data_IF_373436326021
#
_entry.id   IF_373436326021
#
_cell.length_a   1.000
_cell.length_b   1.000
_cell.length_c   1.000
_cell.angle_alpha   90.00
_cell.angle_beta   90.00
_cell.angle_gamma   90.00
#
_symmetry.space_group_name_H-M   'P 1'
#
loop_
_entity.id
_entity.type
_entity.pdbx_description
1 polymer ?
#
# COMPACT_ATOMS: atom_id res chain seq x y z
N UNK A 1 2.96 -16.30 -1.36
CA UNK A 1 4.17 -15.44 -0.11
C UNK A 1 5.55 -16.09 -0.50
N UNK A 2 6.73 -15.84 -0.46
CA UNK A 2 8.12 -15.72 -1.31
C UNK A 2 8.09 -17.24 -1.18
N UNK A 3 8.26 -18.12 -0.13
CA UNK A 3 8.18 -19.31 0.23
C UNK A 3 7.78 -20.30 -0.76
N UNK A 4 6.81 -20.24 -1.00
CA UNK A 4 5.51 -21.11 -1.39
C UNK A 4 5.83 -20.54 -3.05
N UNK A 5 5.99 -19.09 -3.48
CA UNK A 5 5.60 -19.08 -5.00
C UNK A 5 6.73 -19.88 -5.99
N UNK A 6 6.81 -20.17 -7.32
CA UNK A 6 7.34 -19.88 -8.48
C UNK A 6 8.03 -18.51 -9.11
N UNK A 7 9.00 -18.38 -9.23
CA UNK A 7 9.20 -16.92 -9.56
C UNK A 7 8.68 -17.11 -11.27
N UNK A 8 8.22 -15.66 -11.72
CA UNK A 8 8.02 -15.46 -12.90
C UNK A 8 8.95 -15.06 -14.28
N UNK A 9 9.98 -15.96 -13.94
CA UNK A 9 11.38 -15.87 -14.56
C UNK A 9 12.66 -17.12 -14.52
N UNK A 10 13.13 -17.68 -15.07
CA UNK A 10 13.79 -18.91 -15.21
C UNK A 10 15.35 -18.29 -14.49
N UNK A 11 15.70 -19.64 -13.97
CA UNK A 11 16.99 -19.17 -13.11
C UNK A 11 17.59 -20.50 -13.71
N UNK A 12 18.94 -20.39 -13.84
CA UNK A 12 19.72 -21.28 -13.91
C UNK A 12 20.64 -22.38 -13.05
N UNK A 13 20.95 -23.78 -12.76
CA UNK A 13 20.73 -24.27 -12.09
C UNK A 13 22.13 -24.20 -11.16
N UNK A 14 23.11 -23.70 -11.90
CA UNK A 14 24.68 -23.19 -11.52
C UNK A 14 24.40 -21.58 -10.70
N UNK A 15 23.42 -20.94 -10.28
CA UNK A 15 23.25 -19.59 -9.67
C UNK A 15 22.73 -20.00 -8.40
N UNK A 16 23.57 -19.23 -7.54
CA UNK A 16 22.81 -19.32 -5.71
C UNK A 16 21.73 -18.79 -5.83
N UNK A 17 20.47 -18.84 -5.77
CA UNK A 17 19.23 -18.18 -5.84
C UNK A 17 18.26 -18.93 -5.18
N UNK A 18 17.89 -18.18 -4.18
CA UNK A 18 16.83 -18.55 -2.86
C UNK A 18 15.41 -17.66 -2.43
N UNK A 19 14.51 -18.01 -1.94
CA UNK A 19 13.34 -17.24 -1.27
C UNK A 19 14.37 -16.62 -0.21
N UNK A 20 13.23 -15.39 0.33
CA UNK A 20 13.64 -14.31 1.16
C UNK A 20 13.73 -15.37 2.62
N UNK A 21 12.83 -16.24 2.86
CA UNK A 21 12.83 -17.29 3.78
C UNK A 21 14.12 -17.52 4.13
N UNK A 22 14.78 -18.01 3.32
CA UNK A 22 16.46 -18.71 3.37
C UNK A 22 17.27 -17.39 3.99
N UNK A 23 17.20 -16.63 3.33
CA UNK A 23 18.20 -15.59 3.80
C UNK A 23 18.70 -15.64 5.36
N UNK A 24 18.02 -15.42 6.56
CA UNK A 24 18.89 -15.65 7.40
C UNK A 24 19.30 -17.27 7.80
N UNK A 25 19.81 -17.87 6.83
CA UNK A 25 20.28 -19.48 6.91
C UNK A 25 21.38 -19.46 6.36
N UNK A 26 21.95 -17.99 5.91
CA UNK A 26 23.04 -17.98 4.96
C UNK A 26 24.47 -17.51 6.02
N UNK A 27 24.93 -18.84 6.34
CA UNK A 27 26.21 -18.52 7.19
C UNK A 27 27.16 -18.27 6.88
N UNK A 28 27.55 -18.48 5.20
CA UNK A 28 28.69 -17.59 4.47
C UNK A 28 28.75 -16.97 3.90
N UNK A 29 29.26 -15.36 3.95
CA UNK A 29 29.36 -13.98 3.25
C UNK A 29 29.18 -14.84 2.01
N UNK A 30 28.92 -14.29 0.71
CA UNK A 30 28.32 -13.92 -0.54
C UNK A 30 29.14 -13.15 -0.72
N UNK A 31 30.20 -12.73 -2.06
CA UNK A 31 30.75 -11.59 -2.59
C UNK A 31 29.65 -10.21 -2.53
N UNK A 32 28.33 -10.40 -2.71
CA UNK A 32 27.47 -9.59 -2.79
C UNK A 32 25.87 -10.18 -2.95
N UNK A 33 25.40 -9.04 -3.04
CA UNK A 33 23.86 -10.08 -2.87
C UNK A 33 23.13 -8.86 -3.94
N UNK A 34 21.87 -9.52 -4.73
CA UNK A 34 21.17 -9.29 -5.12
C UNK A 34 19.67 -9.44 -4.83
N UNK A 35 18.66 -8.45 -4.32
CA UNK A 35 17.77 -8.46 -3.95
C UNK A 35 16.18 -8.28 -5.03
N UNK A 36 15.56 -9.32 -5.41
CA UNK A 36 14.88 -9.19 -6.63
C UNK A 36 13.27 -8.51 -5.88
N UNK A 37 13.07 -7.56 -6.05
CA UNK A 37 11.71 -6.59 -5.69
C UNK A 37 12.07 -5.61 -5.19
N UNK A 38 11.01 -4.71 -5.46
CA UNK A 38 10.32 -3.60 -4.64
C UNK A 38 9.46 -2.98 -3.68
N UNK A 39 8.80 -4.81 -3.62
CA UNK A 39 7.48 -4.85 -2.93
C UNK A 39 7.82 -4.74 -1.22
N UNK A 40 7.25 -4.65 -0.59
CA UNK A 40 7.72 -4.68 0.97
C UNK A 40 8.71 -5.54 1.38
N UNK A 41 8.26 -6.90 1.11
CA UNK A 41 9.36 -8.35 0.88
C UNK A 41 10.76 -7.84 0.71
N UNK A 42 10.59 -6.78 -0.31
CA UNK A 42 12.48 -7.09 -1.11
C UNK A 42 12.91 -5.48 -0.57
N UNK A 43 12.37 -4.44 0.07
CA UNK A 43 12.65 -2.90 1.42
C UNK A 43 12.62 -4.05 2.52
N UNK A 44 12.27 -4.90 2.99
CA UNK A 44 12.59 -5.49 4.52
C UNK A 44 13.92 -6.73 4.36
N UNK A 45 14.02 -7.20 3.17
CA UNK A 45 15.03 -7.46 2.92
C UNK A 45 16.24 -6.89 2.85
N UNK A 46 16.45 -6.03 2.25
CA UNK A 46 17.64 -4.43 2.26
C UNK A 46 17.59 -3.96 3.07
N UNK A 47 16.35 -3.72 4.55
CA UNK A 47 16.54 -3.27 5.73
C UNK A 47 17.13 -3.89 6.55
N UNK A 48 17.25 -6.16 6.39
CA UNK A 48 17.79 -6.72 6.77
C UNK A 48 18.80 -6.71 7.03
N UNK A 49 19.39 -7.02 5.81
CA UNK A 49 20.88 -6.71 5.28
C UNK A 49 21.36 -5.89 6.36
N UNK A 50 21.37 -4.54 5.74
CA UNK A 50 21.44 -3.45 6.29
C UNK A 50 21.81 -3.05 7.97
N UNK A 51 20.79 -3.92 8.30
CA UNK A 51 20.92 -4.15 9.69
C UNK A 51 21.33 -4.81 10.77
N UNK A 52 22.14 -6.50 9.66
CA UNK A 52 23.07 -7.12 9.85
C UNK A 52 24.39 -6.76 9.34
N UNK A 53 24.41 -5.31 8.87
CA UNK A 53 25.45 -5.06 8.89
C UNK A 53 26.53 -5.63 7.58
N UNK A 54 25.53 -5.49 6.84
CA UNK A 54 26.07 -5.83 5.40
C UNK A 54 26.17 -3.97 4.69
N UNK A 55 27.46 -4.14 3.80
CA UNK A 55 27.95 -2.93 3.58
C UNK A 55 26.92 -2.34 2.46
N UNK A 56 26.03 -1.36 2.31
CA UNK A 56 25.30 -0.84 1.10
C UNK A 56 25.86 -0.85 -0.16
N UNK A 57 27.49 -0.81 -0.04
CA UNK A 57 27.95 -0.80 -2.15
C UNK A 57 27.95 -2.64 -2.30
N UNK A 58 27.90 -3.45 -1.46
CA UNK A 58 27.33 -4.84 -1.51
C UNK A 58 26.17 -5.37 -1.75
N UNK A 59 25.07 -4.25 -1.75
CA UNK A 59 23.48 -4.53 -1.87
C UNK A 59 23.53 -3.66 -3.21
N UNK A 60 22.86 -4.92 -4.23
CA UNK A 60 22.50 -5.01 -5.66
C UNK A 60 20.80 -4.54 -5.74
N UNK A 61 20.04 -3.80 -5.65
CA UNK A 61 18.45 -4.08 -5.94
C UNK A 61 17.92 -3.82 -6.62
N UNK A 62 16.99 -4.51 -7.36
CA UNK A 62 16.27 -4.75 -8.42
C UNK A 62 15.06 -4.12 -8.44
N UNK A 63 14.63 -2.82 -8.65
CA UNK A 63 13.52 -2.13 -8.48
C UNK A 63 12.45 -1.83 -10.32
N UNK A 64 11.43 -2.59 -10.07
CA UNK A 64 10.93 -2.70 -11.09
C UNK A 64 9.92 -1.99 -11.48
N UNK A 65 9.10 -1.18 -10.58
CA UNK A 65 8.80 0.05 -10.27
C UNK A 65 8.97 0.56 -9.00
N UNK A 66 9.11 1.93 -8.65
CA UNK A 66 9.38 2.08 -7.73
C UNK A 66 7.97 2.55 -6.72
N UNK A 67 7.37 2.57 -5.93
CA UNK A 67 6.59 2.68 -5.11
C UNK A 67 6.32 3.99 -4.19
N UNK A 68 4.78 4.32 -4.61
CA UNK A 68 4.18 5.53 -3.66
C UNK A 68 4.29 4.58 -1.98
N UNK A 69 4.81 4.63 -1.34
CA UNK A 69 4.47 4.76 -0.16
C UNK A 69 3.92 5.31 1.18
N UNK A 70 3.12 4.54 2.47
CA UNK A 70 2.20 5.51 3.31
C UNK A 70 3.10 5.58 4.37
N UNK A 71 3.81 7.05 5.50
CA UNK A 71 4.10 6.66 6.50
C UNK A 71 3.36 6.47 7.34
N UNK A 72 4.37 5.43 8.11
CA UNK A 72 3.72 4.56 9.15
C UNK A 72 2.94 5.10 10.51
N UNK A 73 3.86 6.73 10.48
CA UNK A 73 3.39 7.39 11.95
C UNK A 73 1.70 7.99 11.28
N UNK A 74 1.05 7.93 10.33
CA UNK A 74 -0.04 8.34 10.10
C UNK A 74 -1.14 7.38 10.11
N UNK A 75 -0.73 6.06 10.68
CA UNK A 75 -1.67 4.84 10.18
C UNK A 75 -1.74 4.25 12.16
N UNK A 76 -1.10 5.34 13.01
CA UNK A 76 -1.53 4.90 14.37
C UNK A 76 -2.76 5.00 15.17
N UNK A 77 -3.05 4.55 16.08
CA UNK A 77 -4.88 4.73 16.53
C UNK A 77 -4.56 4.86 18.21
N UNK A 78 -3.47 5.98 18.67
CA UNK A 78 -3.30 6.05 19.79
C UNK A 78 -3.48 7.67 19.91
N UNK A 79 -4.12 7.78 21.25
CA UNK A 79 -4.28 9.86 20.93
C UNK A 79 -3.30 10.86 20.64
N UNK A 80 -1.82 10.25 20.78
CA UNK A 80 -1.38 11.42 20.89
C UNK A 80 -0.36 10.88 19.46
N UNK A 81 -1.04 10.16 18.62
CA UNK A 81 -0.85 10.18 16.97
C UNK A 81 -2.27 11.15 16.19
N UNK A 82 -3.01 11.95 17.07
CA UNK A 82 -4.38 12.29 16.74
C UNK A 82 -4.14 12.88 15.50
N UNK A 83 -2.81 13.85 15.65
CA UNK A 83 -2.45 15.11 14.19
C UNK A 83 -1.64 14.44 13.52
N UNK A 84 -1.01 13.10 13.34
CA UNK A 84 -0.39 12.38 12.69
C UNK A 84 -1.80 11.85 11.71
N UNK A 85 -2.72 10.74 12.39
CA UNK A 85 -3.58 10.11 11.42
C UNK A 85 -5.12 10.97 11.21
N UNK A 86 -5.73 11.71 12.05
CA UNK A 86 -6.59 12.78 11.12
C UNK A 86 -6.16 13.90 10.25
N UNK A 87 -4.29 14.37 10.84
CA UNK A 87 -4.62 15.51 10.12
C UNK A 87 -3.93 15.30 8.51
N UNK A 88 -3.35 13.73 8.81
CA UNK A 88 -2.88 13.18 6.86
C UNK A 88 -4.12 12.68 6.39
N UNK A 89 -5.32 12.46 7.02
CA UNK A 89 -6.36 12.15 6.27
C UNK A 89 -6.70 13.32 5.67
N UNK A 90 -6.75 14.62 6.99
CA UNK A 90 -7.59 15.94 6.15
C UNK A 90 -7.05 16.75 4.85
N UNK A 91 -5.43 16.36 5.22
CA UNK A 91 -4.38 16.75 4.01
C UNK A 91 -4.45 15.77 2.88
N UNK A 92 -5.25 14.03 2.69
CA UNK A 92 -5.47 13.84 1.56
C UNK A 92 -6.62 14.10 0.92
N UNK A 93 -7.95 14.48 1.98
CA UNK A 93 -8.95 15.42 1.60
C UNK A 93 -8.57 16.72 0.87
N UNK A 94 -7.98 17.43 1.51
CA UNK A 94 -7.98 18.74 0.67
C UNK A 94 -6.74 18.81 -0.63
N UNK A 95 -5.92 17.90 -0.54
CA UNK A 95 -5.06 17.26 -2.14
C UNK A 95 -6.22 17.06 -3.05
N UNK A 96 -7.12 16.32 -2.61
CA UNK A 96 -7.95 15.53 -3.54
C UNK A 96 -8.77 16.79 -4.14
N UNK A 97 -9.45 17.72 -3.09
CA UNK A 97 -10.40 18.39 -3.74
C UNK A 97 -9.81 19.89 -4.05
N UNK A 98 -8.53 20.13 -3.92
CA UNK A 98 -7.55 21.10 -4.73
C UNK A 98 -6.77 20.42 -5.94
N UNK A 99 -6.50 19.44 -6.22
CA UNK A 99 -5.98 18.94 -7.69
C UNK A 99 -6.06 19.18 -9.13
N UNK A 100 -5.82 19.63 -9.43
CA UNK A 100 -6.05 20.21 -10.96
C UNK A 100 -5.83 18.64 -11.89
N UNK A 101 -4.72 18.02 -11.78
CA UNK A 101 -4.66 17.03 -12.62
C UNK A 101 -4.26 15.89 -11.56
N UNK A 102 -4.07 14.66 -12.17
CA UNK A 102 -3.69 13.33 -11.21
C UNK A 102 -2.04 13.88 -11.18
N UNK A 103 -0.92 14.06 -11.95
CA UNK A 103 0.27 14.77 -11.21
C UNK A 103 0.47 15.51 -10.24
N UNK A 104 -0.47 16.51 -10.16
CA UNK A 104 -0.32 17.91 -9.18
C UNK A 104 -0.74 16.85 -7.72
N UNK A 105 -2.07 16.14 -8.09
CA UNK A 105 -2.11 14.87 -6.76
C UNK A 105 -1.00 14.81 -6.11
N UNK A 106 -0.36 14.00 -7.00
CA UNK A 106 0.70 13.20 -6.84
C UNK A 106 1.68 13.74 -5.93
N UNK A 107 2.02 14.96 -6.30
CA UNK A 107 3.36 15.62 -6.02
C UNK A 107 2.42 16.58 -4.31
N UNK A 108 0.91 16.78 -4.49
CA UNK A 108 0.54 17.45 -2.83
C UNK A 108 0.38 16.38 -2.61
N UNK A 109 -0.13 15.09 -2.24
CA UNK A 109 0.14 14.33 -1.58
C UNK A 109 1.63 13.81 -0.71
N UNK A 110 2.58 13.98 -1.49
CA UNK A 110 3.90 14.14 -0.83
C UNK A 110 4.62 15.09 -0.44
N UNK A 111 3.64 15.98 -0.45
CA UNK A 111 4.44 17.50 -0.03
C UNK A 111 3.78 17.91 1.71
N UNK A 112 2.16 17.12 1.87
CA UNK A 112 1.55 17.01 2.76
C UNK A 112 1.99 16.01 3.88
N UNK A 113 2.93 15.10 3.28
CA UNK A 113 2.95 13.36 4.02
C UNK A 113 2.49 12.42 4.00
N UNK A 114 1.08 12.81 2.67
CA UNK A 114 0.14 11.55 2.77
C UNK A 114 1.10 10.49 2.26
N UNK A 115 1.56 10.36 1.01
CA UNK A 115 2.62 9.62 0.65
C UNK A 115 4.15 10.29 0.89
N UNK A 116 5.16 9.31 0.53
CA UNK A 116 6.40 9.04 0.64
C UNK A 116 6.71 8.12 -0.41
N UNK A 117 7.85 8.54 -1.12
CA UNK A 117 8.65 8.14 -1.76
C UNK A 117 10.08 7.55 -1.15
N UNK A 118 11.25 6.66 -1.62
CA UNK A 118 11.94 6.04 -1.00
C UNK A 118 13.29 7.22 -2.03
N UNK A 119 13.31 6.99 -3.57
CA UNK A 119 14.19 8.06 -3.92
C UNK A 119 13.63 9.73 -4.52
N UNK A 120 13.84 10.11 -4.56
CA UNK A 120 13.18 11.54 -4.47
C UNK A 120 13.56 12.05 -5.91
N UNK A 121 13.85 11.62 -6.46
CA UNK A 121 14.87 12.01 -8.36
C UNK A 121 14.27 10.89 -9.24
N UNK A 122 12.94 10.05 -9.12
CA UNK A 122 12.47 9.00 -9.09
C UNK A 122 10.49 8.86 -8.93
N UNK A 123 9.97 9.01 -10.22
CA UNK A 123 8.42 9.28 -10.32
C UNK A 123 7.80 7.63 -9.84
N UNK A 124 7.46 7.90 -9.20
CA UNK A 124 6.64 6.37 -8.64
C UNK A 124 5.64 5.93 -9.93
N UNK A 125 5.46 4.67 -9.95
CA UNK A 125 4.34 4.22 -11.17
C UNK A 125 3.21 3.14 -10.11
N UNK A 126 3.42 2.62 -8.98
CA UNK A 126 3.34 1.47 -8.47
C UNK A 126 2.69 2.47 -6.90
N UNK A 127 1.45 1.47 -6.64
CA UNK A 127 0.76 1.40 -5.05
C UNK A 127 -0.03 0.93 -4.76
N UNK A 128 0.77 0.22 -3.60
CA UNK A 128 0.18 -1.23 -2.86
C UNK A 128 -0.11 -0.84 -1.24
N UNK A 129 -0.19 0.26 -0.94
CA UNK A 129 -0.02 0.45 0.06
C UNK A 129 0.68 0.07 1.12
N UNK A 130 1.72 -0.28 1.13
CA UNK A 130 2.71 -0.20 1.96
C UNK A 130 3.30 0.87 2.91
N UNK A 131 3.21 0.70 4.05
CA UNK A 131 3.72 1.48 5.23
C UNK A 131 5.11 1.80 5.49
N UNK A 132 5.97 2.38 5.26
CA UNK A 132 7.21 2.92 5.64
C UNK A 132 7.28 3.96 6.73
N UNK A 133 8.68 3.61 7.62
CA UNK A 133 9.41 5.00 8.10
C UNK A 133 10.15 5.92 7.81
N UNK A 134 10.54 7.18 7.98
CA UNK A 134 11.17 8.26 7.65
C UNK A 134 12.85 7.08 7.69
N UNK A 135 13.35 6.62 9.24
CA UNK A 135 14.33 6.01 9.43
C UNK A 135 14.32 4.82 8.06
N UNK A 136 13.85 4.13 8.13
CA UNK A 136 13.76 3.26 7.14
C UNK A 136 14.33 3.61 5.55
N UNK A 137 13.48 4.68 4.93
CA UNK A 137 13.99 5.84 4.11
C UNK A 137 15.44 6.03 4.32
N UNK A 138 15.82 6.88 5.03
CA UNK A 138 17.07 6.82 5.00
C UNK A 138 18.20 5.76 4.96
N UNK A 139 17.79 4.88 5.53
CA UNK A 139 18.62 3.63 5.48
C UNK A 139 18.76 2.76 3.50
N UNK A 140 17.46 2.90 3.33
CA UNK A 140 17.55 2.17 2.06
C UNK A 140 18.16 3.33 0.82
N UNK A 141 18.23 4.54 1.56
CA UNK A 141 18.83 5.27 0.42
C UNK A 141 20.30 5.41 0.34
N UNK A 142 20.52 4.87 1.06
CA UNK A 142 22.54 3.80 1.43
C UNK A 142 22.66 3.39 0.36
N UNK A 143 21.69 2.45 -0.04
CA UNK A 143 21.98 1.06 -1.10
C UNK A 143 21.97 2.23 -2.94
N UNK A 144 23.24 2.59 -3.02
CA UNK A 144 23.14 3.07 -4.27
C UNK A 144 23.01 2.07 -5.44
N UNK A 145 23.01 0.91 -5.54
CA UNK A 145 23.26 -0.09 -6.72
C UNK A 145 21.78 -0.53 -6.82
N UNK A 146 20.89 0.60 -7.76
CA UNK A 146 19.72 0.39 -7.56
C UNK A 146 19.43 0.40 -9.18
N UNK A 147 19.04 -1.34 -9.73
CA UNK A 147 18.98 -1.05 -10.76
C UNK A 147 17.49 -0.94 -11.41
N UNK A 148 17.03 -0.47 -12.36
CA UNK A 148 15.51 -0.03 -13.13
C UNK A 148 15.40 -0.02 -14.50
N UNK A 149 15.80 -1.65 -14.70
CA UNK A 149 15.40 -1.89 -15.78
C UNK A 149 14.16 -2.93 -16.37
N UNK A 150 13.03 -2.76 -14.99
CA UNK A 150 12.01 -3.51 -15.50
C UNK A 150 12.13 -4.58 -14.78
N UNK A 151 11.28 -6.21 -14.93
CA UNK A 151 11.24 -6.96 -13.99
C UNK A 151 12.19 -7.74 -14.72
N UNK A 152 12.96 -8.76 -13.98
CA UNK A 152 13.65 -9.98 -14.23
C UNK A 152 12.71 -10.64 -15.21
N UNK A 153 13.51 -11.55 -15.79
CA UNK A 153 12.93 -12.42 -17.15
C UNK A 153 14.16 -13.80 -17.10
N UNK A 154 15.25 -13.44 -17.08
CA UNK A 154 15.66 -15.15 -16.75
C UNK A 154 17.10 -14.23 -15.93
N UNK A 155 17.82 -15.18 -14.91
CA UNK A 155 19.35 -15.17 -14.40
C UNK A 155 19.80 -16.34 -15.06
N UNK A 156 20.87 -16.02 -15.25
CA UNK A 156 22.17 -17.28 -15.94
C UNK A 156 23.67 -17.11 -14.55
N UNK A 157 24.45 -17.54 -14.73
CA UNK A 157 26.17 -17.58 -13.90
C UNK A 157 26.50 -16.13 -13.92
N UNK A 158 26.53 -15.45 -15.25
CA UNK A 158 27.27 -14.17 -15.08
C UNK A 158 26.23 -12.91 -15.90
N UNK A 159 24.85 -13.13 -16.16
CA UNK A 159 24.35 -12.31 -16.48
C UNK A 159 22.76 -12.28 -15.59
N UNK A 160 22.11 -10.89 -15.42
CA UNK A 160 20.38 -11.02 -15.28
C UNK A 160 19.80 -10.40 -16.49
N UNK A 161 19.52 -11.37 -16.76
CA UNK A 161 18.47 -10.45 -17.97
C UNK A 161 17.36 -9.75 -17.00
N UNK A 162 16.82 -8.46 -17.94
CA UNK A 162 15.29 -7.44 -17.23
C UNK A 162 14.67 -7.19 -18.59
N UNK A 163 12.98 -6.84 -18.24
CA UNK A 163 12.72 -6.10 -19.44
C UNK A 163 13.50 -4.94 -20.43
N UNK A 164 14.12 -4.58 -19.84
CA UNK A 164 14.97 -3.02 -20.71
C UNK A 164 16.32 -3.42 -20.76
N UNK A 165 17.09 -4.22 -20.46
CA UNK A 165 18.36 -4.59 -20.06
C UNK A 165 19.18 -5.68 -19.77
N UNK A 166 20.59 -5.88 -19.78
CA UNK A 166 21.10 -6.61 -19.19
C UNK A 166 21.96 -6.36 -18.14
N UNK A 167 22.23 -6.73 -17.02
CA UNK A 167 23.28 -6.32 -16.15
C UNK A 167 24.34 -7.61 -15.60
N UNK A 168 25.58 -7.55 -14.89
CA UNK A 168 26.32 -8.55 -15.27
C UNK A 168 26.14 -9.38 -13.45
N UNK A 169 26.26 -10.48 -13.35
CA UNK A 169 26.15 -11.13 -11.95
C UNK A 169 27.37 -11.92 -12.16
N UNK A 170 27.58 -12.78 -10.99
CA UNK A 170 28.07 -14.07 -10.65
C UNK A 170 27.52 -14.87 -9.96
N UNK A 171 28.67 -16.62 -10.21
CA UNK A 171 28.21 -17.44 -9.05
C UNK A 171 28.56 -17.03 -7.87
N UNK A 172 28.81 -16.05 -7.16
CA UNK A 172 29.68 -15.71 -5.70
C UNK A 172 28.44 -14.46 -4.64
N UNK A 173 27.45 -14.54 -6.13
CA UNK A 173 26.58 -13.31 -5.65
C UNK A 173 25.59 -14.45 -5.18
N UNK A 174 25.01 -14.08 -4.35
CA UNK A 174 23.55 -14.17 -3.56
C UNK A 174 22.01 -13.54 -4.18
N UNK A 175 21.31 -14.17 -4.84
CA UNK A 175 20.13 -13.06 -5.40
C UNK A 175 18.74 -13.99 -4.72
N UNK A 176 18.51 -13.07 -3.89
CA UNK A 176 17.19 -13.19 -3.46
C UNK A 176 15.88 -12.97 -3.68
N UNK A 177 14.76 -13.86 -3.52
CA UNK A 177 13.85 -13.39 -4.08
C UNK A 177 12.89 -13.13 -3.34
N UNK A 178 12.25 -11.41 -4.03
CA UNK A 178 11.11 -10.78 -3.30
C UNK A 178 10.11 -10.72 -4.26
N UNK A 179 10.72 -11.33 -5.55
CA UNK A 179 9.50 -10.88 -6.17
C UNK A 179 7.99 -11.15 -6.15
N UNK A 180 7.89 -12.22 -5.29
CA UNK A 180 5.96 -12.20 -5.10
C UNK A 180 4.81 -11.76 -5.23
N UNK A 181 4.09 -11.86 -5.44
CA UNK A 181 2.67 -10.76 -5.85
C UNK A 181 2.14 -11.56 -4.84
N UNK A 182 2.13 -10.74 -3.42
CA UNK A 182 0.73 -11.15 -2.00
C UNK A 182 -0.52 -11.09 -3.02
N UNK A 183 -1.16 -10.23 -3.94
CA UNK A 183 -2.19 -9.77 -4.79
C UNK A 183 -2.07 -10.53 -5.90
N UNK A 184 -2.76 -11.48 -6.61
CA UNK A 184 -2.95 -11.84 -7.53
C UNK A 184 -4.18 -10.99 -8.57
N UNK A 185 -4.23 -10.79 -9.13
CA UNK A 185 -5.25 -10.21 -9.91
C UNK A 185 -6.79 -10.67 -9.90
N UNK A 186 -7.02 -9.95 -8.61
CA UNK A 186 -8.91 -10.60 -8.14
C UNK A 186 -9.72 -9.57 -8.72
N UNK A 187 -10.15 -10.20 -10.05
CA UNK A 187 -11.53 -9.22 -10.58
C UNK A 187 -12.84 -9.12 -9.32
N UNK A 188 -13.11 -8.11 -9.40
CA UNK A 188 -14.02 -7.63 -8.96
C UNK A 188 -15.39 -8.25 -8.95
N UNK A 189 -15.87 -9.07 -7.77
CA UNK A 189 -17.14 -9.59 -7.53
C UNK A 189 -18.30 -9.04 -7.23
N UNK A 190 -19.74 -9.63 -7.46
CA UNK A 190 -20.65 -9.05 -6.14
C UNK A 190 -19.96 -9.92 -4.54
N UNK A 191 -20.63 -9.31 -3.45
CA UNK A 191 -19.55 -10.16 -2.34
C UNK A 191 -21.14 -11.38 -1.96
N UNK A 192 -22.26 -10.87 -1.97
CA UNK A 192 -23.19 -11.52 -1.91
C UNK A 192 -24.12 -12.59 -3.05
N UNK A 193 -24.33 -13.45 -3.07
CA UNK A 193 -25.18 -13.99 -4.49
C UNK A 193 -25.41 -15.31 -3.93
N UNK A 194 -26.98 -15.27 -3.18
CA UNK A 194 -27.84 -15.87 -2.70
C UNK A 194 -27.13 -16.71 -1.15
N UNK A 195 -26.94 -17.82 -1.11
CA UNK A 195 -26.10 -18.60 -0.34
C UNK A 195 -24.72 -18.53 -0.41
N UNK A 196 -24.17 -17.69 -1.03
CA UNK A 196 -22.50 -17.79 -1.67
C UNK A 196 -22.00 -16.19 -1.36
N UNK A 197 -21.09 -16.01 -0.18
CA UNK A 197 -20.70 -14.78 0.44
C UNK A 197 -19.40 -14.98 -0.80
N UNK A 198 -18.62 -14.09 -1.34
CA UNK A 198 -17.10 -13.76 -1.70
C UNK A 198 -16.55 -12.38 -0.91
N UNK A 199 -15.72 -12.66 -0.15
CA UNK A 199 -15.13 -11.71 1.00
C UNK A 199 -14.47 -10.91 -0.39
N UNK A 200 -14.32 -9.37 0.06
CA UNK A 200 -13.50 -8.70 -0.44
C UNK A 200 -13.57 -7.45 0.41
N UNK A 201 -12.44 -6.83 -0.17
CA UNK A 201 -12.49 -5.36 0.54
C UNK A 201 -13.44 -4.48 0.78
N UNK A 202 -14.34 -4.03 1.71
CA UNK A 202 -15.16 -2.58 1.41
C UNK A 202 -15.06 -1.46 1.84
N UNK A 203 -13.27 -1.33 2.41
CA UNK A 203 -12.71 -0.05 2.83
C UNK A 203 -11.23 -0.36 2.94
N UNK A 204 -10.80 0.44 2.06
CA UNK A 204 -9.03 0.30 1.63
C UNK A 204 -8.34 -0.04 2.89
N UNK A 205 -7.55 -0.96 2.52
CA UNK A 205 -6.21 -1.94 3.31
C UNK A 205 -6.96 -2.47 4.56
N UNK A 206 -8.20 -2.45 4.92
CA UNK A 206 -8.24 -3.10 6.46
C UNK A 206 -9.27 -4.51 5.88
N UNK A 207 -8.29 -5.57 5.59
CA UNK A 207 -9.45 -6.76 5.36
C UNK A 207 -10.15 -7.37 6.76
N UNK A 208 -9.99 -7.35 7.73
CA UNK A 208 -10.22 -7.84 8.91
C UNK A 208 -11.94 -7.05 9.52
N UNK A 209 -11.58 -5.23 9.07
CA UNK A 209 -12.63 -4.35 9.01
C UNK A 209 -13.36 -5.01 8.49
N UNK A 210 -13.16 -5.36 7.26
CA UNK A 210 -14.07 -5.91 5.26
C UNK A 210 -14.79 -6.78 6.17
N UNK A 211 -14.13 -8.17 6.49
CA UNK A 211 -14.57 -9.21 6.85
C UNK A 211 -15.67 -9.06 8.27
N UNK A 212 -15.75 -7.91 8.78
CA UNK A 212 -16.67 -8.12 10.20
C UNK A 212 -17.44 -7.72 9.93
N UNK A 213 -17.26 -6.20 8.87
CA UNK A 213 -18.56 -5.57 8.18
C UNK A 213 -19.73 -6.18 7.29
N UNK A 214 -18.85 -6.93 6.37
CA UNK A 214 -19.69 -7.95 5.82
C UNK A 214 -20.40 -9.11 6.47
N UNK A 215 -20.06 -9.48 7.61
CA UNK A 215 -20.58 -9.94 8.42
C UNK A 215 -21.45 -9.50 9.48
N UNK A 216 -21.10 -8.62 9.27
CA UNK A 216 -22.34 -8.03 10.30
C UNK A 216 -24.05 -7.13 9.51
N UNK A 217 -23.50 -7.16 8.27
CA UNK A 217 -24.30 -6.75 6.99
C UNK A 217 -24.97 -8.61 6.97
N UNK A 218 -24.34 -9.25 6.51
CA UNK A 218 -25.41 -10.48 6.38
C UNK A 218 -26.67 -10.63 7.61
N UNK A 219 -25.79 -10.64 8.84
CA UNK A 219 -27.00 -10.37 9.95
C UNK A 219 -28.01 -9.85 10.07
N UNK A 220 -27.62 -8.24 9.54
CA UNK A 220 -28.69 -7.08 9.81
C UNK A 220 -29.28 -7.19 8.78
N UNK A 221 -29.30 -7.31 7.56
CA UNK A 221 -30.04 -6.53 6.43
C UNK A 221 -30.41 -7.96 5.48
N UNK A 222 -31.80 -8.03 5.03
CA UNK A 222 -32.41 -8.93 3.77
C UNK A 222 -32.13 -8.40 2.50
N UNK A 223 -31.79 -9.39 1.67
CA UNK A 223 -31.88 -9.33 0.32
C UNK A 223 -30.74 -8.97 0.05
N UNK A 224 -29.57 -9.54 -1.03
CA UNK A 224 -28.41 -9.34 -2.09
C UNK A 224 -28.22 -7.68 -2.27
N UNK A 225 -29.73 -6.91 -2.66
CA UNK A 225 -28.90 -5.98 -3.35
C UNK A 225 -28.74 -4.72 -2.24
N UNK A 226 -29.22 -5.19 -1.05
CA UNK A 226 -29.08 -4.06 0.18
C UNK A 226 -27.82 -4.72 0.75
N UNK A 227 -27.39 -5.69 0.92
CA UNK A 227 -26.24 -6.08 1.41
C UNK A 227 -24.87 -5.50 0.36
N UNK A 228 -25.54 -5.57 -1.10
CA UNK A 228 -24.26 -5.46 -1.94
C UNK A 228 -24.27 -3.82 -2.00
N UNK A 229 -25.10 -2.64 -2.05
CA UNK A 229 -25.27 -1.74 -2.06
C UNK A 229 -24.12 -1.00 -0.20
N UNK A 230 -24.68 -1.61 0.46
CA UNK A 230 -23.08 -1.42 1.76
C UNK A 230 -21.83 -2.12 2.05
N UNK A 231 -21.91 -3.15 0.68
CA UNK A 231 -20.64 -4.04 0.74
C UNK A 231 -20.03 -3.62 -0.75
N UNK A 232 -20.05 -2.61 -1.58
CA UNK A 232 -19.56 -2.63 -2.87
C UNK A 232 -18.15 -2.61 -2.54
N UNK A 233 -17.59 -3.50 -3.49
CA UNK A 233 -15.62 -4.02 -3.33
C UNK A 233 -15.07 -2.77 -3.74
N UNK A 234 -14.32 -2.35 -2.78
CA UNK A 234 -13.02 -1.58 -2.45
C UNK A 234 -11.93 -2.34 -3.44
N UNK A 235 -11.44 -1.66 -4.65
CA UNK A 235 -10.39 -2.06 -5.96
C UNK A 235 -9.32 -2.43 -4.78
N UNK A 236 -8.39 -3.23 -4.67
CA UNK A 236 -6.45 -3.91 -5.24
C UNK A 236 -5.74 -2.53 -5.46
N UNK A 237 -5.42 -1.68 -5.41
CA UNK A 237 -3.59 -0.80 -6.11
C UNK A 237 -3.01 -1.53 -6.74
N UNK A 238 -2.92 -1.29 -8.10
CA UNK A 238 -1.47 -1.69 -8.46
C UNK A 238 -0.72 -0.59 -9.13
N UNK A 239 -1.52 -0.39 -10.02
CA UNK A 239 -0.95 0.96 -10.56
C UNK A 239 -1.22 2.52 -9.49
N UNK A 240 -0.27 3.48 -9.66
CA UNK A 240 -0.36 4.63 -8.46
C UNK A 240 -1.79 5.35 -8.81
N UNK A 241 -2.01 5.35 -9.55
CA UNK A 241 -3.14 6.16 -10.48
C UNK A 241 -4.89 4.75 -9.71
N UNK A 242 -4.80 3.81 -9.23
CA UNK A 242 -5.68 3.39 -8.83
C UNK A 242 -5.97 3.78 -7.37
N UNK A 243 -5.67 4.65 -6.95
CA UNK A 243 -5.40 5.36 -5.66
C UNK A 243 -6.98 6.06 -5.84
N UNK A 244 -7.04 6.66 -6.86
CA UNK A 244 -8.59 7.26 -7.12
C UNK A 244 -9.70 6.72 -7.21
N UNK A 245 -9.08 4.88 -7.89
CA UNK A 245 -10.34 4.45 -8.19
C UNK A 245 -11.27 3.63 -6.63
N UNK A 246 -9.70 3.38 -5.96
CA UNK A 246 -10.52 3.16 -4.51
C UNK A 246 -11.07 4.13 -3.54
N UNK A 247 -10.48 5.45 -3.82
CA UNK A 247 -10.85 6.27 -2.74
C UNK A 247 -12.28 6.52 -3.37
N UNK A 248 -12.42 6.46 -4.49
CA UNK A 248 -14.13 7.28 -5.17
C UNK A 248 -14.91 5.67 -4.66
N UNK A 249 -14.36 4.76 -4.49
CA UNK A 249 -15.53 3.71 -4.09
C UNK A 249 -15.24 4.19 -2.43
N UNK A 250 -14.84 3.68 -1.72
CA UNK A 250 -14.60 4.25 -0.19
C UNK A 250 -15.34 5.35 0.05
N UNK A 251 -15.37 6.46 -0.36
CA UNK A 251 -16.13 7.62 -0.34
C UNK A 251 -17.41 7.29 -0.50
N UNK A 252 -17.79 6.62 -1.58
CA UNK A 252 -19.26 6.27 -1.93
C UNK A 252 -19.86 5.33 -0.91
N UNK A 253 -19.06 4.39 -0.42
CA UNK A 253 -19.49 3.17 0.50
C UNK A 253 -19.83 4.14 1.87
N UNK A 254 -18.43 5.03 2.19
CA UNK A 254 -18.78 5.56 3.45
C UNK A 254 -19.96 6.31 3.50
N UNK A 255 -20.39 7.23 2.49
CA UNK A 255 -21.80 7.63 2.51
C UNK A 255 -22.82 7.14 2.33
N UNK A 256 -23.39 5.99 1.93
CA UNK A 256 -24.37 4.61 1.86
C UNK A 256 -24.61 4.54 3.35
N UNK A 257 -23.22 4.21 4.04
CA UNK A 257 -22.73 3.76 5.63
C UNK A 257 -23.62 4.81 6.55
N UNK A 258 -23.09 5.95 6.21
CA UNK A 258 -23.84 7.46 7.28
C UNK A 258 -24.77 7.77 6.63
N UNK A 259 -26.16 6.82 5.44
CA UNK A 259 -27.35 7.41 5.52
C UNK A 259 -28.20 6.14 6.71
N UNK A 260 -27.43 5.43 7.22
CA UNK A 260 -27.88 3.86 8.21
C UNK A 260 -28.05 4.34 9.27
N UNK A 261 -28.25 4.81 10.56
CA UNK A 261 -28.26 4.99 11.40
C UNK A 261 -27.72 3.82 12.58
N UNK A 262 -28.02 2.67 11.95
CA UNK A 262 -27.32 1.80 12.78
C UNK A 262 -25.95 1.22 12.30
N UNK A 263 -25.79 1.14 11.06
CA UNK A 263 -24.19 0.92 10.76
C UNK A 263 -23.66 1.91 11.17
N UNK A 264 -23.89 3.51 11.44
CA UNK A 264 -23.44 4.33 11.69
C UNK A 264 -22.86 3.92 13.14
N UNK A 265 -23.33 3.37 14.34
CA UNK A 265 -23.62 2.97 15.58
C UNK A 265 -22.63 2.12 15.91
N UNK A 266 -22.62 0.87 14.67
CA UNK A 266 -22.06 -0.70 14.93
C UNK A 266 -20.54 0.35 14.68
N UNK A 267 -20.47 0.78 13.67
CA UNK A 267 -19.24 1.55 13.01
C UNK A 267 -18.41 2.03 14.06
N UNK A 268 -18.77 2.96 14.63
CA UNK A 268 -18.61 3.41 15.81
C UNK A 268 -18.24 2.75 17.02
N UNK A 269 -18.59 1.88 17.48
CA UNK A 269 -18.63 0.95 18.22
C UNK A 269 -17.72 -0.17 17.76
N UNK A 270 -17.04 -0.13 16.72
CA UNK A 270 -15.77 -1.49 16.62
C UNK A 270 -14.67 -0.81 16.40
N UNK A 271 -14.27 -1.71 17.65
CA UNK A 271 -12.39 -1.65 17.94
C UNK A 271 -11.88 -1.92 16.58
N UNK A 272 -11.97 -2.12 15.77
CA UNK A 272 -11.87 -2.93 14.37
C UNK A 272 -11.41 -1.02 13.42
N UNK A 273 -12.09 0.11 14.04
CA UNK A 273 -12.68 1.34 13.54
C UNK A 273 -11.51 2.74 14.32
N UNK A 274 -10.59 2.58 14.00
CA UNK A 274 -9.26 3.31 14.70
C UNK A 274 -9.69 4.95 14.35
N UNK A 275 -10.35 5.28 13.42
CA UNK A 275 -10.97 6.80 13.22
C UNK A 275 -12.02 6.97 14.16
N UNK A 276 -13.09 6.63 14.51
CA UNK A 276 -14.05 6.69 14.95
C UNK A 276 -13.69 6.23 16.48
N UNK A 277 -12.47 5.56 17.10
CA UNK A 277 -11.76 5.82 18.35
C UNK A 277 -11.24 6.92 18.54
N UNK A 278 -10.43 7.58 17.45
CA UNK A 278 -10.01 9.17 17.58
C UNK A 278 -10.90 10.33 17.52
N UNK A 279 -12.05 10.22 17.18
CA UNK A 279 -13.16 11.07 17.29
C UNK A 279 -14.09 11.10 18.87
N UNK A 280 -14.20 9.81 18.95
CA UNK A 280 -14.71 9.58 20.40
C UNK A 280 -14.23 10.11 21.41
N UNK A 281 -12.64 9.98 21.34
CA UNK A 281 -11.82 10.56 22.61
C UNK A 281 -11.45 11.89 22.69
N UNK A 282 -12.17 12.56 21.45
CA UNK A 282 -12.04 14.35 21.87
C UNK A 282 -13.04 14.67 22.77
N UNK A 283 -12.22 15.61 23.70
CA UNK A 283 -13.16 16.56 24.30
C UNK A 283 -13.44 17.98 24.05
N UNK A 284 -14.15 18.44 24.66
CA UNK A 284 -15.10 19.69 23.77
C UNK A 284 -13.89 20.80 23.66
N UNK A 285 -13.13 20.89 24.77
CA UNK A 285 -11.94 22.03 24.71
C UNK A 285 -10.81 21.39 24.09
N UNK A 286 -10.80 20.71 23.32
CA UNK A 286 -9.52 20.04 22.55
C UNK A 286 -9.82 20.85 20.94
N UNK A 287 -9.67 22.31 20.96
CA UNK A 287 -9.77 23.21 19.84
C UNK A 287 -9.03 22.66 18.60
N UNK A 288 -8.16 22.69 18.36
CA UNK A 288 -6.69 21.88 17.53
C UNK A 288 -7.12 20.92 16.99
N UNK A 289 -7.53 19.50 17.61
CA UNK A 289 -7.92 18.75 17.41
C UNK A 289 -9.48 19.17 16.68
N UNK A 290 -10.44 19.41 17.00
CA UNK A 290 -11.71 20.10 16.32
C UNK A 290 -11.20 21.17 14.93
N UNK A 291 -10.35 21.58 15.47
CA UNK A 291 -10.06 22.11 13.61
C UNK A 291 -9.61 21.02 12.73
N UNK A 292 -8.90 20.11 13.09
CA UNK A 292 -8.64 18.92 12.01
C UNK A 292 -10.01 18.32 11.46
N UNK A 293 -10.67 18.00 12.94
CA UNK A 293 -12.05 17.59 12.82
C UNK A 293 -12.72 18.88 11.22
N UNK A 294 -12.94 19.89 11.40
CA UNK A 294 -13.31 20.72 10.85
C UNK A 294 -12.87 20.88 9.19
N UNK A 295 -11.84 20.49 8.93
CA UNK A 295 -10.84 20.68 8.22
C UNK A 295 -11.25 19.36 6.92
N UNK A 296 -11.42 18.02 7.64
CA UNK A 296 -12.00 17.32 7.14
C UNK A 296 -13.31 17.37 6.38
N UNK A 297 -14.74 17.51 7.41
CA UNK A 297 -15.88 17.70 7.21
C UNK A 297 -15.80 18.77 5.90
N UNK A 298 -14.85 19.67 5.88
CA UNK A 298 -15.26 20.91 4.53
C UNK A 298 -14.92 20.46 3.60
N UNK A 299 -13.23 19.33 3.69
CA UNK A 299 -12.86 18.90 2.03
C UNK A 299 -13.61 17.24 1.67
N UNK A 300 -14.41 16.77 2.10
CA UNK A 300 -14.57 15.62 2.10
C UNK A 300 -15.38 15.71 0.36
N UNK A 301 -16.55 16.44 0.69
CA UNK A 301 -17.53 16.75 0.01
C UNK A 301 -17.16 17.24 -1.55
N UNK A 302 -15.68 17.75 -1.37
CA UNK A 302 -15.26 18.95 -2.09
C UNK A 302 -14.15 17.69 -2.78
N UNK A 303 -13.58 17.10 -2.13
CA UNK A 303 -12.81 15.69 -2.71
C UNK A 303 -13.03 14.57 -3.79
N UNK A 304 -14.87 14.71 -2.94
CA UNK A 304 -15.72 13.29 -3.97
C UNK A 304 -16.52 13.83 -4.98
N UNK A 305 -16.67 15.31 -5.10
CA UNK A 305 -16.92 16.24 -6.30
C UNK A 305 -15.51 16.01 -7.31
N UNK A 306 -14.35 16.76 -7.23
CA UNK A 306 -13.22 16.51 -7.91
C UNK A 306 -12.70 15.06 -8.20
N UNK A 307 -12.71 14.55 -7.29
CA UNK A 307 -12.37 13.03 -7.59
C UNK A 307 -12.66 12.00 -9.17
N UNK A 308 -14.11 12.65 -9.65
CA UNK A 308 -15.18 12.34 -10.55
C UNK A 308 -13.83 12.63 -12.13
N UNK A 309 -13.54 14.02 -11.80
CA UNK A 309 -13.03 14.95 -12.99
C UNK A 309 -11.52 14.78 -12.70
N UNK A 310 -11.05 13.85 -12.01
CA UNK A 310 -9.68 13.39 -11.86
C UNK A 310 -9.16 11.70 -12.52
N UNK A 311 -10.92 11.09 -11.93
CA UNK A 311 -10.82 9.78 -12.47
C UNK A 311 -10.98 9.90 -13.91
N UNK A 312 -11.40 10.91 -15.08
CA UNK A 312 -11.71 10.50 -16.19
C UNK A 312 -10.33 11.15 -17.31
N UNK A 313 -9.17 11.80 -16.03
CA UNK A 313 -7.63 11.96 -16.78
C UNK A 313 -6.82 10.70 -16.60
N UNK A 314 -7.17 10.02 -15.98
CA UNK A 314 -6.54 8.23 -15.58
C UNK A 314 -7.46 7.38 -16.86
N UNK A 315 -6.15 6.16 -17.68
CA UNK A 315 -7.11 5.67 -18.24
C UNK A 315 -6.82 4.72 -17.94
#
# INVERSE_FOLDING_TARGET
MPSTHLPNFSVAGDVRFMPLNDLPKVSEAPAGYVVIGAGKTGIDACLWLLGKGVDPDAITWIVSRDAWLLDRRNTQIADEFFFETMGSYANQMESLAEAESPDALFEKLEETGYFVRIHPDVKPSMFHAATISRPEIEELRRIKNVIRLGRVKSISRDQIVLDKGVVPTSPEILHVDCSASALANIGIKTIFTGKTITPQMVRPYQPVFSAAFIAHVELSYAGDDTKNRFCAPVPLPNHDTDFLRFTAVSLANQYQWNTEPALRAWIAGNRLDGPSKLLQGLKPDDAEKMQVVKRIQESVPRAAANLQRLLQQVS
#
